data_IF_605867242403
#
_entry.id   IF_605867242403
#
_cell.length_a   1.000
_cell.length_b   1.000
_cell.length_c   1.000
_cell.angle_alpha   90.00
_cell.angle_beta   90.00
_cell.angle_gamma   90.00
#
_symmetry.space_group_name_H-M   'P 1'
#
loop_
_entity.id
_entity.type
_entity.pdbx_description
1 polymer ?
#
# COMPACT_ATOMS: atom_id res chain seq x y z
N UNK A 1 -3.09 -14.28 15.94
CA UNK A 1 -2.78 -14.32 15.39
C UNK A 1 -2.26 -14.33 14.93
N UNK A 2 -2.37 -14.04 14.04
CA UNK A 2 -1.01 -14.23 13.36
C UNK A 2 -0.90 -13.29 12.11
N UNK A 3 -0.18 -12.55 12.31
CA UNK A 3 0.17 -11.66 11.86
C UNK A 3 0.76 -12.22 10.24
N UNK A 4 0.72 -13.66 10.10
CA UNK A 4 1.15 -13.88 8.77
C UNK A 4 0.37 -13.83 7.94
N UNK A 5 -1.01 -14.36 8.22
CA UNK A 5 -2.14 -14.39 7.34
C UNK A 5 -2.63 -13.50 6.84
N UNK A 6 -2.24 -11.89 6.85
CA UNK A 6 -2.87 -11.08 6.18
C UNK A 6 -3.10 -11.23 4.78
N UNK A 7 -1.77 -11.03 4.22
CA UNK A 7 -1.30 -11.20 2.91
C UNK A 7 -2.00 -12.22 2.02
N UNK A 8 -2.97 -13.86 3.23
CA UNK A 8 -4.00 -14.70 2.61
C UNK A 8 -5.11 -13.62 2.49
N UNK A 9 -5.18 -12.71 3.04
CA UNK A 9 -6.65 -11.95 3.09
C UNK A 9 -7.33 -11.50 1.60
N UNK A 10 -5.82 -11.54 0.87
CA UNK A 10 -5.99 -10.63 -0.59
C UNK A 10 -6.13 -11.14 -1.44
N UNK A 11 -6.90 -11.07 -2.36
CA UNK A 11 -7.44 -11.58 -3.55
C UNK A 11 -6.85 -10.89 -5.33
N UNK A 12 -7.14 -11.37 -6.00
CA UNK A 12 -6.31 -10.72 -7.36
C UNK A 12 -7.65 -11.39 -8.35
N UNK A 13 -7.67 -10.56 -9.62
CA UNK A 13 -8.53 -10.64 -10.55
C UNK A 13 -7.57 -10.59 -12.01
N UNK A 14 -8.16 -11.41 -12.90
CA UNK A 14 -7.34 -11.37 -14.18
C UNK A 14 -7.54 -9.72 -14.57
N UNK A 15 -6.36 -8.92 -15.01
CA UNK A 15 -6.15 -7.54 -15.88
C UNK A 15 -6.73 -7.53 -16.86
N UNK A 16 -8.10 -7.13 -16.97
CA UNK A 16 -9.12 -6.81 -18.33
C UNK A 16 -8.10 -6.57 -19.78
N UNK A 17 -7.25 -5.38 -19.36
CA UNK A 17 -6.67 -4.20 -20.03
C UNK A 17 -5.07 -4.65 -20.12
N UNK A 18 -4.84 -5.89 -20.19
CA UNK A 18 -2.84 -6.27 -20.24
C UNK A 18 -2.46 -5.97 -20.94
N UNK A 19 -3.16 -5.31 -22.48
CA UNK A 19 -2.12 -5.08 -23.35
C UNK A 19 -2.25 -3.35 -23.13
N UNK A 20 -2.49 -3.05 -22.45
CA UNK A 20 -2.38 -1.30 -22.20
C UNK A 20 -1.38 -0.85 -20.77
N UNK A 21 -0.74 0.28 -20.69
CA UNK A 21 -0.13 0.20 -19.53
C UNK A 21 -1.20 1.36 -18.82
N UNK A 22 -2.02 1.69 -18.16
CA UNK A 22 -2.51 2.33 -17.12
C UNK A 22 -2.67 2.28 -15.78
N UNK A 23 -2.80 3.67 -15.15
CA UNK A 23 -2.64 3.78 -13.67
C UNK A 23 -3.69 3.44 -12.98
N UNK A 24 -3.71 2.67 -12.13
CA UNK A 24 -4.76 2.33 -11.09
C UNK A 24 -4.54 3.72 -9.66
N UNK A 25 -5.22 4.04 -8.84
CA UNK A 25 -5.24 4.63 -8.28
C UNK A 25 -6.34 4.53 -7.03
N UNK A 26 -5.80 3.86 -5.70
CA UNK A 26 -6.38 3.87 -4.84
C UNK A 26 -6.36 4.70 -3.74
N UNK A 27 -7.31 5.59 -2.84
CA UNK A 27 -6.98 6.01 -1.81
C UNK A 27 -8.05 5.10 -0.43
N UNK A 28 -6.91 5.29 0.47
CA UNK A 28 -7.41 4.22 1.58
C UNK A 28 -7.39 5.52 2.59
N UNK A 29 -8.15 6.14 2.84
CA UNK A 29 -8.47 6.76 3.99
C UNK A 29 -8.72 6.99 5.46
N UNK A 30 -8.96 5.36 5.94
CA UNK A 30 -9.11 5.02 6.86
C UNK A 30 -8.29 4.09 7.39
N UNK A 31 -6.81 4.31 8.02
CA UNK A 31 -6.30 2.89 8.04
C UNK A 31 -5.94 3.26 10.05
N UNK A 32 -6.03 2.19 10.23
CA UNK A 32 -5.50 2.55 11.97
C UNK A 32 -4.50 1.12 12.18
N UNK A 33 -3.47 1.69 13.06
CA UNK A 33 -2.97 0.00 13.23
C UNK A 33 -2.60 0.56 14.84
N UNK A 34 -1.95 -0.15 16.05
CA UNK A 34 -1.51 0.64 17.14
C UNK A 34 -0.13 0.40 17.25
N UNK A 35 0.25 1.87 17.98
CA UNK A 35 1.67 2.19 18.33
C UNK A 35 2.05 1.16 18.96
N UNK A 36 3.39 0.82 18.71
CA UNK A 36 3.81 -0.40 19.59
C UNK A 36 4.32 -0.17 20.95
N UNK A 37 4.66 1.23 21.27
CA UNK A 37 5.21 1.42 22.70
C UNK A 37 3.88 2.05 23.56
N UNK A 38 2.86 2.32 22.78
CA UNK A 38 1.91 2.82 23.89
C UNK A 38 0.72 2.30 23.88
N UNK A 39 0.47 1.51 22.46
CA UNK A 39 -0.47 0.51 22.45
C UNK A 39 -2.05 1.63 21.95
N UNK A 40 -2.04 2.83 21.69
CA UNK A 40 -2.42 3.85 21.28
C UNK A 40 -2.39 3.64 19.92
N UNK A 41 -3.98 3.40 19.35
CA UNK A 41 -4.21 3.77 17.91
C UNK A 41 -3.32 4.80 17.01
N UNK A 42 -2.69 4.08 15.81
CA UNK A 42 -2.35 5.37 15.03
C UNK A 42 -3.20 5.27 13.68
N UNK A 43 -3.74 6.78 13.27
CA UNK A 43 -4.75 6.74 11.91
C UNK A 43 -3.20 7.54 10.74
N UNK A 44 -4.24 6.86 9.55
CA UNK A 44 -3.26 7.24 8.57
C UNK A 44 -4.36 7.38 7.63
N UNK A 45 -3.96 7.80 6.31
CA UNK A 45 -4.45 7.95 4.66
C UNK A 45 -3.54 7.42 4.04
N UNK A 46 -3.86 6.22 3.12
CA UNK A 46 -3.00 5.35 2.78
C UNK A 46 -3.23 5.67 0.97
N UNK A 47 -2.16 5.39 -0.01
CA UNK A 47 -2.56 5.53 -1.50
C UNK A 47 -1.21 4.58 -2.36
N UNK A 48 -2.21 3.76 -2.82
CA UNK A 48 -1.91 3.14 -3.89
C UNK A 48 -1.99 3.60 -5.14
N UNK A 49 -1.22 3.37 -6.17
CA UNK A 49 -0.93 3.36 -7.15
C UNK A 49 0.01 2.41 -7.95
N UNK A 50 -0.83 1.69 -9.26
CA UNK A 50 -0.08 0.95 -9.69
C UNK A 50 -0.45 1.06 -11.00
N UNK A 51 0.90 0.17 -11.98
CA UNK A 51 0.43 -0.29 -13.18
C UNK A 51 0.54 -2.18 -13.37
N UNK A 52 -0.81 -2.52 -13.40
CA UNK A 52 -1.18 -3.90 -13.06
C UNK A 52 -0.43 -4.63 -14.61
N UNK A 53 0.40 -5.62 -13.91
CA UNK A 53 0.68 -7.07 -15.01
C UNK A 53 -0.36 -7.95 -15.17
N UNK A 54 -0.65 -8.51 -14.41
CA UNK A 54 -1.33 -9.79 -14.89
C UNK A 54 -2.65 -9.83 -13.93
N UNK A 55 -2.34 -9.08 -13.09
CA UNK A 55 -3.28 -9.25 -11.73
C UNK A 55 -3.57 -7.75 -11.61
N UNK A 56 -4.86 -7.41 -10.91
CA UNK A 56 -5.60 -6.10 -10.54
C UNK A 56 -5.80 -7.06 -8.73
N UNK A 57 -5.41 -5.79 -7.82
CA UNK A 57 -6.12 -6.80 -6.58
C UNK A 57 -7.78 -6.06 -6.47
N UNK A 58 -8.62 -7.21 -6.11
CA UNK A 58 -9.52 -7.29 -5.64
C UNK A 58 -10.22 -6.07 -4.05
N UNK A 59 -11.07 -5.38 -4.52
CA UNK A 59 -11.31 -4.25 -3.94
C UNK A 59 -11.75 -4.62 -2.15
N UNK A 60 -12.82 -5.60 -2.04
CA UNK A 60 -13.37 -5.81 -1.15
C UNK A 60 -12.22 -6.61 -0.01
N UNK A 61 -11.33 -7.38 -1.12
CA UNK A 61 -10.18 -8.39 -0.06
C UNK A 61 -9.58 -7.27 0.27
N UNK A 62 -9.01 -6.67 -0.51
CA UNK A 62 -8.20 -5.02 0.00
C UNK A 62 -8.72 -4.39 1.34
N UNK A 63 -10.26 -3.92 1.30
CA UNK A 63 -10.60 -3.43 2.36
C UNK A 63 -10.08 -4.39 3.49
N UNK A 64 -10.68 -5.32 3.61
CA UNK A 64 -10.42 -6.50 4.73
C UNK A 64 -8.84 -6.70 5.49
N UNK A 65 -8.37 -6.54 4.37
CA UNK A 65 -6.30 -6.96 4.49
C UNK A 65 -6.25 -5.74 5.47
N UNK A 66 -6.37 -4.60 4.84
CA UNK A 66 -6.42 -3.26 5.84
C UNK A 66 -6.80 -3.37 6.95
N UNK A 67 -8.17 -3.69 7.41
CA UNK A 67 -9.10 -3.71 8.30
C UNK A 67 -8.03 -4.69 9.41
N UNK A 68 -7.24 -5.45 8.50
CA UNK A 68 -6.47 -6.45 9.65
C UNK A 68 -5.44 -6.32 10.63
N UNK A 69 -5.21 -4.98 10.28
CA UNK A 69 -4.15 -4.21 11.00
C UNK A 69 -5.01 -3.22 12.15
N UNK A 70 -5.84 -3.29 12.48
CA UNK A 70 -6.25 -2.33 13.48
C UNK A 70 -5.94 -3.10 14.59
N UNK A 71 -4.98 -3.99 15.35
CA UNK A 71 -4.74 -4.65 16.46
C UNK A 71 -3.93 -4.90 16.44
N UNK A 72 -2.90 -4.57 14.96
CA UNK A 72 -1.63 -5.27 14.96
C UNK A 72 -0.59 -3.73 15.39
N UNK A 73 0.27 -4.14 16.64
CA UNK A 73 1.25 -3.03 16.81
C UNK A 73 2.95 -3.00 15.63
N UNK A 74 2.93 -1.80 15.13
CA UNK A 74 3.34 -1.41 13.94
C UNK A 74 4.02 -0.43 14.20
N UNK A 75 5.25 0.03 13.80
CA UNK A 75 5.66 1.11 13.90
C UNK A 75 5.57 1.39 12.09
N UNK A 76 5.26 2.91 11.98
CA UNK A 76 4.72 3.55 10.59
C UNK A 76 6.10 3.36 9.45
N UNK A 77 7.23 3.10 9.44
CA UNK A 77 8.41 2.28 8.62
C UNK A 77 7.58 0.68 8.22
N UNK A 78 7.12 0.55 9.30
CA UNK A 78 7.33 -1.16 9.50
C UNK A 78 6.06 -1.57 8.73
N UNK A 79 4.76 -0.89 9.15
CA UNK A 79 3.95 -1.16 8.40
C UNK A 79 3.33 -0.78 6.95
N UNK A 80 3.97 0.44 6.60
CA UNK A 80 4.19 0.39 4.90
C UNK A 80 4.49 -0.52 4.37
N UNK A 81 5.86 -0.80 5.12
CA UNK A 81 6.68 -1.54 4.10
C UNK A 81 6.44 -3.21 3.66
N UNK A 82 5.44 -3.36 4.62
CA UNK A 82 4.85 -4.80 4.98
C UNK A 82 4.05 -4.75 4.01
N UNK A 83 2.78 -3.65 3.82
CA UNK A 83 1.96 -4.14 3.08
C UNK A 83 2.61 -3.41 1.49
N UNK A 84 3.28 -3.02 1.50
CA UNK A 84 4.39 -2.60 0.08
C UNK A 84 4.71 -3.91 -0.19
N UNK A 85 5.55 -4.69 0.45
CA UNK A 85 5.98 -6.24 -0.13
C UNK A 85 5.09 -6.94 -0.38
N UNK A 86 4.18 -6.85 0.34
CA UNK A 86 2.86 -7.91 0.33
C UNK A 86 2.29 -7.81 -1.23
N UNK A 87 2.20 -6.19 -1.72
CA UNK A 87 1.51 -6.17 -2.92
C UNK A 87 2.01 -6.15 -3.90
N UNK A 88 4.01 -6.39 -3.67
CA UNK A 88 4.30 -6.49 -4.86
C UNK A 88 4.10 -8.14 -4.86
N UNK A 89 4.44 -8.62 -3.50
CA UNK A 89 4.38 -10.50 -4.20
C UNK A 89 2.87 -10.95 -4.73
N UNK A 90 1.84 -10.04 -4.52
CA UNK A 90 0.47 -10.65 -4.81
C UNK A 90 0.53 -10.15 -6.35
N UNK A 91 0.85 -8.74 -6.72
CA UNK A 91 0.40 -8.48 -7.99
C UNK A 91 1.75 -8.66 -9.34
N UNK A 92 3.16 -8.45 -8.39
CA UNK A 92 4.24 -8.23 -9.64
C UNK A 92 3.76 -7.38 -10.30
N UNK A 93 3.35 -6.25 -9.90
CA UNK A 93 3.23 -4.82 -10.98
C UNK A 93 4.43 -4.55 -12.08
N UNK A 94 4.24 -3.57 -12.96
CA UNK A 94 5.30 -2.96 -13.80
C UNK A 94 5.56 -1.67 -12.70
N UNK A 95 4.80 -0.83 -12.09
CA UNK A 95 5.22 -0.09 -11.35
C UNK A 95 3.96 -0.18 -10.39
N UNK A 96 4.25 -0.06 -8.94
CA UNK A 96 4.06 0.30 -8.05
C UNK A 96 4.25 1.31 -6.73
N UNK A 97 3.48 2.77 -6.25
CA UNK A 97 3.48 3.25 -5.34
C UNK A 97 2.61 3.12 -3.88
N UNK A 98 3.46 3.16 -3.12
CA UNK A 98 2.56 2.89 -1.70
C UNK A 98 3.08 4.14 -0.86
N UNK A 99 2.19 4.64 -0.33
CA UNK A 99 2.70 5.94 0.23
C UNK A 99 1.52 6.15 1.54
N UNK A 100 2.06 5.98 2.97
CA UNK A 100 1.19 6.36 4.20
C UNK A 100 1.55 7.23 4.43
N UNK A 101 0.18 8.58 4.86
CA UNK A 101 0.23 9.89 5.72
C UNK A 101 -0.20 9.54 6.70
N UNK A 102 0.89 9.62 7.78
CA UNK A 102 0.32 9.42 9.31
C UNK A 102 -0.74 11.06 10.09
N UNK A 103 -1.65 10.19 10.50
CA UNK A 103 -2.00 12.22 11.62
C UNK A 103 -0.86 12.18 12.15
N UNK A 104 -0.48 13.49 12.57
CA UNK A 104 0.14 14.07 13.49
C UNK A 104 0.32 13.65 14.89
N UNK A 105 1.22 13.27 15.48
CA UNK A 105 1.36 12.98 16.92
C UNK A 105 2.68 13.90 17.22
N UNK A 106 1.87 14.39 18.67
CA UNK A 106 3.02 15.08 19.10
C UNK A 106 4.13 16.13 18.34
N UNK A 107 2.91 16.95 17.41
CA UNK A 107 3.33 17.65 17.05
C UNK A 107 4.36 17.27 15.06
N UNK A 108 4.06 16.16 15.04
CA UNK A 108 5.17 15.38 13.97
C UNK A 108 4.25 14.61 13.19
N UNK A 109 4.12 14.79 11.87
CA UNK A 109 4.11 14.18 11.01
C UNK A 109 4.59 13.67 10.06
N UNK A 110 4.05 12.10 9.66
CA UNK A 110 5.36 10.78 9.21
C UNK A 110 4.66 10.56 7.69
N UNK A 111 5.31 10.39 7.03
CA UNK A 111 5.06 9.86 5.34
C UNK A 111 6.22 9.05 5.27
N UNK A 112 5.44 8.00 4.68
CA UNK A 112 6.30 6.87 4.18
C UNK A 112 6.00 6.32 3.31
N UNK A 113 7.22 6.48 2.22
CA UNK A 113 6.44 5.83 0.33
C UNK A 113 7.87 4.79 0.03
N UNK A 114 7.01 3.83 -0.65
CA UNK A 114 7.93 2.73 -1.01
C UNK A 114 7.96 2.71 -3.03
N UNK A 115 8.50 2.53 -3.80
CA UNK A 115 8.39 2.72 -4.76
C UNK A 115 9.16 1.74 -5.55
N UNK A 116 8.42 0.97 -6.40
CA UNK A 116 8.88 0.01 -7.55
C UNK A 116 8.66 0.06 -9.13
N UNK A 117 9.57 0.49 -9.43
CA UNK A 117 11.23 0.40 -9.95
C UNK A 117 11.61 1.45 -8.83
N UNK A 118 12.43 1.52 -8.13
CA UNK A 118 12.57 3.02 -7.75
C UNK A 118 13.19 4.02 -8.91
N UNK A 119 14.32 3.75 -9.52
CA UNK A 119 14.43 4.61 -10.99
C UNK A 119 12.91 5.66 -10.97
N UNK A 120 11.94 4.67 -11.13
CA UNK A 120 11.11 5.98 -10.89
C UNK A 120 10.78 7.03 -10.15
N UNK A 121 11.18 6.89 -9.05
CA UNK A 121 10.86 7.97 -8.53
C UNK A 121 11.49 9.34 -8.59
N UNK A 122 12.84 9.16 -9.18
CA UNK A 122 13.81 10.20 -9.63
C UNK A 122 13.68 10.99 -10.78
N UNK A 123 13.54 9.98 -11.74
CA UNK A 123 13.61 10.78 -13.06
C UNK A 123 12.10 10.24 -13.64
N UNK A 124 11.85 9.13 -13.74
CA UNK A 124 10.81 8.61 -14.74
C UNK A 124 9.69 9.05 -14.51
N UNK A 125 9.39 9.06 -13.08
CA UNK A 125 8.04 9.84 -12.88
C UNK A 125 6.97 10.71 -13.98
N UNK A 126 7.83 11.68 -13.96
CA UNK A 126 7.39 12.58 -14.99
C UNK A 126 7.07 11.89 -16.33
N UNK A 127 8.18 11.72 -16.87
CA UNK A 127 7.97 11.10 -18.19
C UNK A 127 7.35 9.82 -17.75
N UNK A 128 6.79 9.51 -17.26
CA UNK A 128 5.81 7.98 -17.00
C UNK A 128 4.05 8.53 -17.91
N UNK A 129 4.14 9.90 -16.78
CA UNK A 129 2.90 10.26 -16.99
C UNK A 129 2.44 11.54 -18.14
N UNK A 130 3.62 11.70 -19.12
CA UNK A 130 4.12 11.72 -20.28
C UNK A 130 3.79 10.86 -21.41
N UNK A 131 3.91 9.83 -20.94
CA UNK A 131 3.66 8.86 -22.02
C UNK A 131 2.54 8.26 -22.25
#
# INVERSE_FOLDING_TARGET
MNQKSNINLLETFSNPNADHDFLIKIKIPEFTCLCPMTGQPDFAKMYLEYVPEKFCVELKSLKLYMASYREEGAYHEAVTGKIFEHLMALLSPRYLNFKSKFNVRGGIYTDVEFTHPVSYTHLTLPTICSV
#
